data_IF_962668326029
#
_entry.id   IF_962668326029
#
_cell.length_a   1.000
_cell.length_b   1.000
_cell.length_c   1.000
_cell.angle_alpha   90.00
_cell.angle_beta   90.00
_cell.angle_gamma   90.00
#
_symmetry.space_group_name_H-M   'P 1'
#
loop_
_entity.id
_entity.type
_entity.pdbx_description
1 polymer ?
#
# COMPACT_ATOMS: atom_id res chain seq x y z
N UNK A 1 13.02 24.76 15.88
CA UNK A 1 12.55 23.64 14.83
C UNK A 1 10.85 23.99 14.49
N UNK A 2 11.12 24.06 13.06
CA UNK A 2 9.72 24.53 12.48
C UNK A 2 8.88 22.97 12.63
N UNK A 3 7.63 22.89 12.32
CA UNK A 3 7.09 21.37 12.80
C UNK A 3 5.31 22.14 11.57
N UNK A 4 4.81 21.56 11.23
CA UNK A 4 3.17 21.78 10.23
C UNK A 4 3.00 20.97 11.42
N UNK A 5 2.90 19.58 11.87
CA UNK A 5 2.11 18.75 12.59
C UNK A 5 2.73 18.20 13.37
N UNK A 6 2.57 18.27 15.38
CA UNK A 6 3.38 17.87 16.42
C UNK A 6 1.91 16.94 17.17
N UNK A 7 2.29 15.81 17.38
CA UNK A 7 1.35 14.85 18.21
C UNK A 7 2.28 14.77 19.31
N UNK A 8 1.95 14.84 20.57
CA UNK A 8 2.65 15.32 21.93
C UNK A 8 2.10 14.03 23.00
N UNK A 9 2.41 12.96 22.97
CA UNK A 9 1.94 11.86 24.40
C UNK A 9 0.64 11.79 24.22
N UNK A 10 -0.29 11.35 22.72
CA UNK A 10 -1.61 11.45 22.56
C UNK A 10 -2.30 9.77 23.33
N UNK A 11 -2.63 9.84 23.91
CA UNK A 11 -3.46 8.60 24.32
C UNK A 11 -5.10 8.47 24.16
N UNK A 12 -5.98 7.37 23.58
CA UNK A 12 -7.34 7.35 23.64
C UNK A 12 -8.19 6.35 24.74
N UNK A 13 -8.69 6.23 25.25
CA UNK A 13 -10.01 5.15 25.64
C UNK A 13 -11.33 5.14 25.47
N UNK A 14 -11.91 4.57 25.48
CA UNK A 14 -13.40 4.17 25.56
C UNK A 14 -14.20 3.84 26.39
N UNK A 15 -14.87 4.61 26.95
CA UNK A 15 -15.72 3.68 28.51
C UNK A 15 -16.88 3.08 27.72
N UNK A 16 -17.07 1.75 27.57
CA UNK A 16 -18.21 1.17 27.63
C UNK A 16 -19.19 0.63 28.64
N UNK A 17 -19.96 0.90 29.03
CA UNK A 17 -21.40 0.63 30.08
C UNK A 17 -21.99 -0.06 29.50
N UNK A 18 -22.40 -1.23 30.37
CA UNK A 18 -23.04 -2.34 30.42
C UNK A 18 -24.52 -2.04 30.64
N UNK A 19 -25.04 -1.36 31.02
CA UNK A 19 -26.14 -0.10 30.90
C UNK A 19 -26.55 0.86 30.80
N UNK A 20 -27.27 1.85 29.93
CA UNK A 20 -27.46 2.91 29.82
C UNK A 20 -27.44 4.04 30.91
N UNK A 21 -28.03 2.88 31.83
CA UNK A 21 -28.34 3.97 33.51
C UNK A 21 -27.42 4.10 33.73
N UNK A 22 -26.37 3.33 33.91
CA UNK A 22 -24.40 3.11 34.26
C UNK A 22 -24.03 4.56 33.56
N UNK A 23 -24.02 4.70 32.84
CA UNK A 23 -23.63 6.31 31.89
C UNK A 23 -24.31 6.94 32.29
N UNK A 24 -25.58 6.96 32.52
CA UNK A 24 -26.42 8.59 33.03
C UNK A 24 -25.53 8.59 34.73
N UNK A 25 -25.51 7.77 35.62
CA UNK A 25 -25.43 7.60 36.87
C UNK A 25 -23.61 8.48 36.87
N UNK A 26 -22.57 7.51 35.48
CA UNK A 26 -21.54 8.24 36.00
C UNK A 26 -21.03 10.00 35.77
N UNK A 27 -22.34 10.48 35.03
CA UNK A 27 -22.14 12.36 34.84
C UNK A 27 -22.47 12.73 36.18
N UNK A 28 -23.30 12.06 37.07
CA UNK A 28 -23.19 12.56 38.59
C UNK A 28 -22.31 12.29 39.36
N UNK A 29 -21.00 11.55 38.92
CA UNK A 29 -20.32 11.04 40.02
C UNK A 29 -20.10 9.87 40.70
N UNK A 30 -20.93 9.29 40.28
CA UNK A 30 -21.34 7.94 40.86
C UNK A 30 -20.35 7.01 40.46
N UNK A 31 -19.19 6.39 40.64
CA UNK A 31 -18.54 5.24 40.23
C UNK A 31 -19.14 4.09 39.73
N UNK A 32 -20.12 4.15 38.96
CA UNK A 32 -20.76 2.93 38.56
C UNK A 32 -19.69 1.34 38.65
N UNK A 33 -19.84 0.74 39.56
CA UNK A 33 -19.19 -0.94 38.74
C UNK A 33 -19.96 -0.90 37.37
N UNK A 34 -18.75 -1.30 37.00
CA UNK A 34 -18.98 -2.33 35.34
C UNK A 34 -18.69 -1.14 33.91
N UNK A 35 -18.13 -0.21 34.38
CA UNK A 35 -17.12 0.58 32.94
C UNK A 35 -15.87 -0.15 32.62
N UNK A 36 -16.19 -0.62 31.58
CA UNK A 36 -14.81 -1.76 30.89
C UNK A 36 -14.01 0.04 29.75
N UNK A 37 -12.99 0.01 30.39
CA UNK A 37 -12.45 1.37 30.03
C UNK A 37 -11.43 0.17 28.32
N UNK A 38 -11.17 0.36 27.39
CA UNK A 38 -11.06 0.12 25.90
C UNK A 38 -9.61 0.92 25.85
N UNK A 39 -8.42 0.96 26.07
CA UNK A 39 -7.43 1.70 25.45
C UNK A 39 -7.52 1.36 23.64
N UNK A 40 -7.32 2.70 22.85
CA UNK A 40 -7.13 2.50 21.56
C UNK A 40 -5.74 3.26 20.91
N UNK A 41 -5.41 4.07 21.84
CA UNK A 41 -4.11 5.15 21.26
C UNK A 41 -3.25 5.07 22.98
N UNK A 42 -2.13 4.66 22.87
CA UNK A 42 -1.44 4.95 23.92
C UNK A 42 -0.20 5.56 23.62
N UNK A 43 0.18 6.76 24.52
CA UNK A 43 1.83 7.65 24.58
C UNK A 43 2.24 8.16 23.02
N UNK A 44 0.95 8.20 21.55
CA UNK A 44 1.64 8.74 20.25
C UNK A 44 2.18 9.62 20.74
N UNK A 45 3.09 10.07 20.41
CA UNK A 45 4.30 10.79 19.71
C UNK A 45 4.98 11.38 18.48
N UNK A 46 5.21 12.06 17.84
CA UNK A 46 5.73 12.29 16.40
C UNK A 46 5.28 13.88 15.79
N UNK A 47 6.30 14.02 15.10
CA UNK A 47 6.28 15.66 14.48
C UNK A 47 6.20 15.51 12.99
N UNK A 48 5.70 16.21 12.28
CA UNK A 48 5.47 16.12 10.73
C UNK A 48 6.54 17.40 10.35
N UNK A 49 7.05 17.70 9.28
CA UNK A 49 8.49 18.70 9.02
C UNK A 49 7.41 19.59 7.85
N UNK A 50 7.35 20.60 7.94
CA UNK A 50 6.89 21.51 6.86
C UNK A 50 7.12 20.95 5.29
N UNK A 51 6.11 20.12 4.37
CA UNK A 51 6.96 19.61 3.06
C UNK A 51 7.23 17.85 3.09
N UNK A 52 7.14 17.20 4.11
CA UNK A 52 7.45 16.16 4.49
C UNK A 52 6.40 15.16 3.81
N UNK A 53 6.48 14.16 3.57
CA UNK A 53 5.63 12.67 3.43
C UNK A 53 5.64 12.13 4.06
N UNK A 54 4.60 11.65 4.85
CA UNK A 54 4.80 10.76 6.13
C UNK A 54 3.72 9.62 5.62
N UNK A 55 4.06 8.52 6.06
CA UNK A 55 3.01 6.89 5.59
C UNK A 55 2.92 6.52 7.18
N UNK A 56 1.26 6.26 7.22
CA UNK A 56 1.17 5.47 8.55
C UNK A 56 0.63 4.33 8.01
N UNK A 57 1.11 3.57 8.68
CA UNK A 57 1.20 2.10 8.53
C UNK A 57 0.53 1.50 9.77
N UNK A 58 -0.49 0.29 9.48
CA UNK A 58 -0.62 -0.90 10.28
C UNK A 58 -1.70 -1.55 10.43
N UNK A 59 -2.08 -2.54 11.44
CA UNK A 59 -3.20 -3.70 11.15
C UNK A 59 -4.61 -2.78 11.73
N UNK A 60 -5.21 -3.66 11.00
CA UNK A 60 -7.00 -3.12 11.30
C UNK A 60 -7.12 -3.04 12.80
N UNK A 61 -7.34 -1.86 13.10
CA UNK A 61 -7.68 -1.96 14.42
C UNK A 61 -6.59 -1.45 15.32
N UNK A 62 -5.18 -1.06 14.52
CA UNK A 62 -3.89 -0.53 15.09
C UNK A 62 -4.80 0.89 16.17
N UNK A 63 -5.42 1.84 15.62
CA UNK A 63 -5.97 3.16 15.90
C UNK A 63 -6.09 4.11 14.90
N UNK A 64 -5.23 3.61 13.62
CA UNK A 64 -5.38 4.53 12.66
C UNK A 64 -6.13 6.09 12.54
N UNK A 65 -7.49 5.48 12.00
CA UNK A 65 -8.49 6.21 12.24
C UNK A 65 -8.68 7.17 13.46
N UNK A 66 -8.37 6.30 14.97
CA UNK A 66 -8.44 6.99 15.69
C UNK A 66 -7.98 8.47 15.65
N UNK A 67 -6.50 8.06 15.40
CA UNK A 67 -5.40 9.25 15.24
C UNK A 67 -5.70 9.93 14.57
N UNK A 68 -6.01 9.65 13.26
CA UNK A 68 -6.53 11.04 12.12
C UNK A 68 -7.88 11.46 12.57
N UNK A 69 -8.76 11.13 13.68
CA UNK A 69 -9.57 11.68 13.91
C UNK A 69 -9.17 12.92 15.14
N UNK A 70 -7.93 12.57 15.39
CA UNK A 70 -7.34 13.24 16.72
C UNK A 70 -6.76 14.44 16.22
N UNK A 71 -6.02 13.99 14.89
CA UNK A 71 -5.47 14.74 14.37
C UNK A 71 -6.18 15.77 13.79
N UNK A 72 -7.83 15.91 13.21
CA UNK A 72 -8.83 16.73 12.50
C UNK A 72 -9.20 16.95 13.37
N UNK A 73 -9.39 17.35 14.76
CA UNK A 73 -10.52 17.53 15.83
C UNK A 73 -11.36 17.13 16.08
N UNK A 74 -12.02 15.96 15.05
CA UNK A 74 -13.00 15.30 15.33
C UNK A 74 -13.53 14.46 16.47
N UNK A 75 -11.94 14.19 16.84
CA UNK A 75 -12.39 13.50 17.97
C UNK A 75 -11.40 14.17 19.17
N UNK A 76 -11.86 14.66 20.56
CA UNK A 76 -11.17 14.71 21.61
C UNK A 76 -10.09 13.65 22.10
N UNK A 77 -8.47 13.85 22.46
CA UNK A 77 -8.09 12.74 23.06
C UNK A 77 -8.71 12.92 24.48
N UNK A 78 -7.82 11.35 25.27
CA UNK A 78 -7.96 11.41 26.39
C UNK A 78 -6.87 12.26 27.56
N UNK A 79 -5.91 12.17 26.58
CA UNK A 79 -4.43 13.15 27.44
C UNK A 79 -3.98 13.25 26.22
N UNK A 80 -2.70 14.39 26.46
CA UNK A 80 -1.99 14.55 25.15
C UNK A 80 -2.64 15.79 24.69
N UNK A 81 -1.64 16.38 23.49
CA UNK A 81 -2.03 17.58 22.68
C UNK A 81 -1.30 17.28 21.08
N UNK A 82 -2.49 17.61 20.62
CA UNK A 82 -2.24 18.11 19.04
C UNK A 82 -2.20 19.60 18.28
N UNK A 83 -1.18 19.78 17.59
CA UNK A 83 -0.72 21.14 17.42
C UNK A 83 -0.50 20.97 15.97
N UNK A 84 -2.04 21.60 15.00
CA UNK A 84 -1.22 22.18 13.46
C UNK A 84 -0.75 23.68 13.32
N UNK A 85 -0.33 23.46 12.37
CA UNK A 85 0.22 24.91 12.03
C UNK A 85 -0.28 24.44 10.59
N UNK A 86 -1.26 25.35 9.83
CA UNK A 86 -1.65 25.73 8.69
C UNK A 86 -2.90 25.26 8.27
N UNK A 87 -3.41 25.10 7.16
CA UNK A 87 -4.60 24.75 6.89
C UNK A 87 -4.62 23.18 6.67
N UNK A 88 -5.46 22.12 7.23
CA UNK A 88 -5.47 20.95 6.87
C UNK A 88 -6.64 20.31 5.77
N UNK A 89 -6.31 19.94 5.12
CA UNK A 89 -7.35 18.91 3.93
C UNK A 89 -7.20 17.33 4.36
N UNK A 90 -8.33 16.96 5.14
CA UNK A 90 -8.50 15.59 5.58
C UNK A 90 -9.67 14.87 4.62
N UNK A 91 -9.02 13.73 3.75
CA UNK A 91 -9.71 12.82 3.26
C UNK A 91 -9.90 11.74 3.54
N UNK A 92 -10.48 11.38 5.08
CA UNK A 92 -10.91 10.51 6.24
C UNK A 92 -12.07 9.58 5.70
N UNK A 93 -13.18 10.64 5.29
CA UNK A 93 -14.68 10.32 5.39
C UNK A 93 -15.14 10.57 4.08
N UNK A 94 -14.85 10.30 2.74
CA UNK A 94 -15.24 10.65 1.83
C UNK A 94 -16.49 10.72 1.63
N UNK A 95 -17.42 12.00 1.30
CA UNK A 95 -18.44 12.15 1.40
C UNK A 95 -19.02 13.13 2.92
N UNK A 96 -18.12 13.19 3.70
CA UNK A 96 -19.18 13.60 4.74
C UNK A 96 -19.16 15.78 4.59
N UNK A 97 -20.68 15.59 4.58
CA UNK A 97 -20.93 17.16 4.24
C UNK A 97 -21.26 17.53 3.05
N UNK A 98 -21.93 15.94 2.37
CA UNK A 98 -22.85 15.91 1.31
C UNK A 98 -24.17 16.20 1.77
N UNK A 99 -25.00 17.11 1.20
CA UNK A 99 -26.72 16.77 1.20
C UNK A 99 -27.04 15.90 -0.42
N UNK A 100 -27.37 14.72 0.03
CA UNK A 100 -28.11 14.16 -1.05
C UNK A 100 -29.09 15.22 -1.93
N UNK A 101 -29.58 15.97 -1.46
CA UNK A 101 -30.91 16.68 -1.54
C UNK A 101 -30.14 17.84 -3.01
N UNK A 102 -29.12 18.38 -2.59
CA UNK A 102 -28.42 19.51 -3.20
C UNK A 102 -27.82 18.79 -4.37
N UNK A 103 -27.40 19.55 -5.83
CA UNK A 103 -26.55 19.01 -6.82
C UNK A 103 -25.33 19.20 -6.36
N UNK A 104 -24.47 18.83 -7.03
CA UNK A 104 -22.96 18.26 -7.94
C UNK A 104 -22.09 19.57 -7.25
N UNK A 105 -23.06 20.31 -7.95
CA UNK A 105 -22.18 21.99 -8.14
C UNK A 105 -22.43 22.70 -6.80
N UNK A 106 -23.89 22.35 -6.55
CA UNK A 106 -24.38 22.82 -5.23
C UNK A 106 -23.47 22.70 -3.57
N UNK A 107 -22.92 20.97 -3.85
CA UNK A 107 -22.74 20.48 -2.84
C UNK A 107 -21.05 21.08 -2.88
N UNK A 108 -20.75 21.30 -4.04
CA UNK A 108 -19.40 22.07 -4.02
C UNK A 108 -19.22 23.02 -3.47
N UNK A 109 -20.41 24.24 -3.43
CA UNK A 109 -20.65 25.39 -2.57
C UNK A 109 -20.48 24.78 -1.19
N UNK A 110 -21.15 23.63 -0.77
CA UNK A 110 -21.78 23.73 0.90
C UNK A 110 -20.25 22.80 1.04
N UNK A 111 -19.82 22.09 0.66
CA UNK A 111 -17.99 21.19 1.61
C UNK A 111 -17.16 22.16 1.03
N UNK A 112 -17.04 23.05 0.39
CA UNK A 112 -15.83 23.64 0.02
C UNK A 112 -16.17 24.99 1.21
N UNK A 113 -17.22 25.27 1.32
CA UNK A 113 -17.77 26.41 2.24
C UNK A 113 -17.62 25.97 3.66
N UNK A 114 -17.54 24.89 4.18
CA UNK A 114 -16.98 23.83 5.40
C UNK A 114 -15.75 23.65 5.70
N UNK A 115 -15.45 23.63 4.76
CA UNK A 115 -13.65 23.56 4.44
C UNK A 115 -12.84 25.27 4.56
N UNK A 116 -13.79 26.08 4.66
CA UNK A 116 -13.65 27.99 5.01
C UNK A 116 -13.07 28.55 3.87
N UNK A 117 -13.99 27.94 2.88
CA UNK A 117 -13.42 28.92 1.57
C UNK A 117 -14.71 29.98 1.61
N UNK A 118 -14.63 31.22 1.16
CA UNK A 118 -15.09 31.63 0.60
C UNK A 118 -16.10 31.89 -0.94
N UNK A 119 -17.19 32.36 -0.67
CA UNK A 119 -18.36 31.82 -1.94
C UNK A 119 -17.34 32.65 -3.48
N UNK A 120 -16.74 33.56 -3.57
CA UNK A 120 -15.58 34.36 -4.67
C UNK A 120 -14.84 32.80 -4.58
N UNK A 121 -14.14 32.64 -3.81
CA UNK A 121 -12.91 31.46 -4.27
C UNK A 121 -13.38 30.17 -4.25
N UNK A 122 -14.55 29.87 -4.24
CA UNK A 122 -15.09 28.43 -5.04
C UNK A 122 -15.39 28.62 -6.74
N UNK A 123 -15.83 30.24 -6.86
CA UNK A 123 -16.43 30.23 -8.22
C UNK A 123 -14.97 30.63 -8.72
N UNK A 124 -13.51 30.15 -8.22
CA UNK A 124 -12.30 30.59 -8.95
C UNK A 124 -11.62 28.97 -9.11
N UNK A 125 -12.84 28.02 -8.84
CA UNK A 125 -11.98 26.83 -8.87
C UNK A 125 -13.25 25.51 -9.23
N UNK A 126 -14.45 26.02 -9.23
CA UNK A 126 -15.30 25.19 -9.58
C UNK A 126 -15.85 24.16 -10.75
N UNK A 127 -15.26 24.93 -11.82
CA UNK A 127 -14.87 24.68 -13.19
C UNK A 127 -13.97 23.40 -12.90
N UNK A 128 -12.58 23.50 -12.62
CA UNK A 128 -11.53 22.81 -12.04
C UNK A 128 -12.12 21.38 -11.82
N UNK A 129 -13.08 21.51 -10.62
CA UNK A 129 -13.57 20.76 -9.76
C UNK A 129 -14.71 19.32 -10.92
N UNK A 130 -15.04 20.20 -11.29
CA UNK A 130 -16.41 19.60 -12.10
C UNK A 130 -15.64 19.02 -13.39
N UNK A 131 -14.45 19.68 -13.79
CA UNK A 131 -13.25 18.62 -14.90
C UNK A 131 -12.93 17.74 -14.40
N UNK A 132 -11.88 17.44 -13.30
CA UNK A 132 -10.85 16.86 -12.66
C UNK A 132 -12.20 15.37 -12.48
N UNK A 133 -13.44 15.67 -11.43
CA UNK A 133 -14.15 14.59 -10.83
C UNK A 133 -14.92 13.82 -12.02
N UNK A 134 -14.86 13.96 -13.54
CA UNK A 134 -15.36 13.63 -14.36
C UNK A 134 -16.75 12.99 -14.11
N UNK A 135 -17.72 13.61 -13.50
CA UNK A 135 -18.83 12.85 -13.47
C UNK A 135 -19.95 13.55 -14.34
N UNK A 136 -19.10 14.18 -15.55
CA UNK A 136 -20.00 14.55 -16.43
C UNK A 136 -21.39 15.39 -15.97
N UNK A 137 -22.62 15.34 -16.83
CA UNK A 137 -23.96 15.52 -16.26
C UNK A 137 -24.54 15.72 -15.37
N UNK A 138 -23.79 14.86 -14.47
CA UNK A 138 -24.38 14.79 -12.92
C UNK A 138 -24.01 15.62 -12.54
N UNK A 139 -23.03 16.48 -12.55
CA UNK A 139 -22.56 17.53 -11.43
C UNK A 139 -24.01 18.32 -11.54
N UNK A 140 -24.62 18.71 -12.24
CA UNK A 140 -25.86 19.22 -11.84
C UNK A 140 -27.12 18.14 -11.62
N UNK A 141 -27.07 17.30 -11.29
CA UNK A 141 -27.96 16.00 -10.43
C UNK A 141 -27.80 16.02 -9.40
N UNK A 142 -28.96 16.02 -8.16
CA UNK A 142 -28.68 15.50 -6.90
C UNK A 142 -27.85 14.25 -6.96
N UNK A 143 -27.14 14.37 -5.38
CA UNK A 143 -25.88 13.50 -5.21
C UNK A 143 -26.86 12.30 -4.79
N UNK A 144 -27.72 12.60 -4.37
CA UNK A 144 -28.55 11.05 -3.67
C UNK A 144 -28.27 10.33 -5.12
N UNK A 145 -28.38 10.33 -6.57
CA UNK A 145 -28.56 9.66 -7.86
C UNK A 145 -27.15 9.09 -7.71
N UNK A 146 -26.33 9.41 -7.37
CA UNK A 146 -24.88 9.16 -7.47
C UNK A 146 -24.06 7.70 -6.93
N UNK A 147 -23.37 7.21 -7.93
CA UNK A 147 -22.49 6.47 -7.36
C UNK A 147 -21.46 6.18 -6.16
N UNK A 148 -21.38 5.34 -5.36
CA UNK A 148 -20.42 5.67 -4.57
C UNK A 148 -18.78 6.02 -4.74
N UNK A 149 -18.98 5.74 -6.23
CA UNK A 149 -17.25 6.05 -7.41
C UNK A 149 -18.10 7.83 -7.51
N UNK A 150 -18.77 8.12 -7.69
CA UNK A 150 -19.22 8.98 -8.32
C UNK A 150 -19.17 10.61 -7.09
N UNK A 151 -19.37 10.33 -6.16
CA UNK A 151 -19.37 10.92 -5.08
C UNK A 151 -18.09 11.44 -4.19
N UNK A 152 -17.19 9.53 -4.48
CA UNK A 152 -16.05 9.78 -4.02
C UNK A 152 -14.86 10.49 -4.85
N UNK A 153 -15.52 10.76 -6.18
CA UNK A 153 -14.55 11.69 -7.35
C UNK A 153 -14.59 12.72 -6.82
N UNK A 154 -15.67 13.62 -6.84
CA UNK A 154 -16.17 14.61 -6.03
C UNK A 154 -15.67 15.30 -4.90
N UNK A 155 -15.90 14.03 -4.33
CA UNK A 155 -15.17 14.77 -2.87
C UNK A 155 -13.93 14.66 -2.67
N UNK A 156 -13.23 13.80 -3.41
CA UNK A 156 -11.38 14.13 -3.49
C UNK A 156 -11.47 15.44 -4.45
N UNK A 157 -12.34 15.82 -5.51
CA UNK A 157 -12.03 17.04 -6.44
C UNK A 157 -12.24 18.40 -5.62
N UNK A 158 -13.49 18.21 -4.90
CA UNK A 158 -13.45 19.41 -4.11
C UNK A 158 -11.98 19.30 -2.93
N UNK A 159 -12.06 18.76 -1.81
CA UNK A 159 -10.35 18.59 -1.42
C UNK A 159 -9.18 19.10 -2.09
N UNK A 160 -8.77 19.05 -3.12
CA UNK A 160 -8.00 18.82 -3.47
C UNK A 160 -7.81 20.07 -4.41
N UNK A 161 -9.04 20.62 -4.61
CA UNK A 161 -8.85 22.19 -5.66
C UNK A 161 -7.84 23.01 -5.63
N UNK A 162 -7.62 23.05 -4.16
CA UNK A 162 -6.51 23.81 -3.78
C UNK A 162 -5.81 23.34 -3.22
N UNK A 163 -4.29 23.73 -3.37
CA UNK A 163 -2.98 23.22 -2.77
C UNK A 163 -3.55 23.22 -1.07
N UNK A 164 -3.70 22.24 -0.34
CA UNK A 164 -3.48 22.05 1.38
C UNK A 164 -2.01 23.04 1.57
N UNK A 165 -1.73 22.96 2.68
CA UNK A 165 -0.42 23.16 3.53
C UNK A 165 -0.25 21.94 4.07
N UNK A 166 -1.48 21.16 4.44
CA UNK A 166 -1.27 20.10 5.17
C UNK A 166 -2.50 18.98 4.70
N UNK A 167 -2.04 17.91 3.45
CA UNK A 167 -3.46 16.88 3.22
C UNK A 167 -2.82 15.41 3.84
N UNK A 168 -4.11 14.83 4.82
CA UNK A 168 -4.53 14.10 4.87
C UNK A 168 -5.16 13.12 4.62
N UNK A 169 -4.66 11.87 3.97
CA UNK A 169 -5.22 10.99 2.82
C UNK A 169 -5.51 9.54 3.60
N UNK A 170 -6.44 9.19 3.83
CA UNK A 170 -6.93 7.84 4.16
C UNK A 170 -7.06 6.89 3.10
N UNK A 171 -7.25 5.43 3.68
CA UNK A 171 -7.01 4.22 2.89
C UNK A 171 -8.19 4.44 1.73
N UNK A 172 -9.48 4.89 2.12
CA UNK A 172 -10.61 5.26 1.04
C UNK A 172 -10.40 5.77 -0.21
N UNK A 173 -9.20 6.39 -0.75
CA UNK A 173 -8.55 6.64 -2.08
C UNK A 173 -8.53 5.31 -2.94
N UNK A 174 -8.57 3.92 -2.31
CA UNK A 174 -9.00 2.71 -2.60
C UNK A 174 -10.23 2.50 -3.66
N UNK A 175 -11.18 3.12 -3.11
CA UNK A 175 -12.51 3.02 -3.43
C UNK A 175 -12.81 3.14 -5.05
N UNK A 176 -12.03 3.87 -5.72
CA UNK A 176 -12.62 4.14 -6.98
C UNK A 176 -11.92 3.28 -8.08
N UNK A 177 -12.37 3.27 -9.56
CA UNK A 177 -11.38 3.14 -10.71
C UNK A 177 -9.85 3.29 -10.33
N UNK A 178 -9.84 2.78 -10.78
CA UNK A 178 -7.67 1.84 -11.19
C UNK A 178 -7.51 3.39 -11.88
N UNK A 179 -8.04 4.02 -12.81
CA UNK A 179 -8.17 5.43 -13.77
C UNK A 179 -8.04 6.50 -12.76
N UNK A 180 -9.39 6.63 -11.59
CA UNK A 180 -8.97 8.12 -10.61
C UNK A 180 -8.26 7.85 -10.05
N UNK A 181 -7.68 6.70 -9.42
CA UNK A 181 -6.96 6.62 -8.57
C UNK A 181 -5.69 6.37 -8.81
N UNK A 182 -5.19 6.80 -10.18
CA UNK A 182 -3.99 7.07 -11.01
C UNK A 182 -3.99 8.83 -10.94
N UNK A 183 -4.91 8.83 -11.46
CA UNK A 183 -4.86 10.94 -11.37
C UNK A 183 -4.99 11.30 -9.67
N UNK A 184 -5.43 10.71 -9.31
CA UNK A 184 -5.31 10.93 -7.73
C UNK A 184 -4.28 11.26 -7.13
N UNK A 185 -3.43 10.26 -7.33
CA UNK A 185 -1.92 10.01 -6.77
C UNK A 185 -1.10 10.97 -7.78
N UNK A 186 -1.40 11.21 -9.18
CA UNK A 186 -0.41 12.10 -9.41
C UNK A 186 -0.18 13.41 -8.76
N UNK A 187 -1.97 13.88 -8.14
CA UNK A 187 -2.00 15.11 -7.89
C UNK A 187 -1.60 15.09 -6.76
N UNK A 188 -1.56 14.20 -5.82
CA UNK A 188 -1.10 14.28 -4.56
C UNK A 188 0.75 14.58 -4.77
N UNK A 189 1.70 13.66 -5.81
CA UNK A 189 2.96 14.07 -6.12
C UNK A 189 3.00 14.95 -6.46
N UNK A 190 1.90 15.74 -7.16
CA UNK A 190 2.28 17.31 -7.46
C UNK A 190 2.10 18.26 -6.28
N UNK A 191 0.99 17.73 -5.43
CA UNK A 191 0.89 18.59 -4.03
C UNK A 191 2.33 18.79 -3.37
N UNK A 192 2.51 17.31 -3.48
CA UNK A 192 4.24 17.22 -2.25
C UNK A 192 5.35 17.67 -2.92
N UNK A 193 5.09 17.73 -4.39
CA UNK A 193 6.70 18.24 -5.04
C UNK A 193 6.54 20.11 -4.92
N UNK A 194 5.18 20.24 -4.40
CA UNK A 194 4.90 22.13 -4.32
C UNK A 194 5.20 22.49 -2.28
N UNK A 195 5.79 21.51 -1.84
CA UNK A 195 5.76 21.09 -1.04
C UNK A 195 4.33 21.38 0.44
N UNK A 196 3.59 20.71 -0.02
CA UNK A 196 2.17 20.12 0.54
C UNK A 196 2.47 18.95 2.16
N UNK A 197 2.53 19.25 2.97
CA UNK A 197 3.25 17.99 4.05
C UNK A 197 1.98 17.13 3.87
N UNK A 198 2.12 15.92 3.37
CA UNK A 198 1.57 14.70 3.65
C UNK A 198 1.99 13.60 4.45
N UNK A 199 0.15 13.07 4.65
CA UNK A 199 0.33 12.43 5.81
C UNK A 199 -0.76 11.13 5.48
N UNK A 200 -0.02 9.92 5.01
CA UNK A 200 -1.08 8.89 4.11
C UNK A 200 -0.91 7.60 4.86
N UNK A 201 -1.89 7.28 5.08
CA UNK A 201 -2.68 6.28 5.55
C UNK A 201 -2.58 5.32 4.13
N UNK A 202 -1.83 4.19 4.48
CA UNK A 202 -1.88 3.01 3.26
C UNK A 202 -1.07 1.69 3.74
N UNK A 203 -1.99 0.47 3.43
CA UNK A 203 -1.10 -0.51 3.45
C UNK A 203 -0.34 -1.46 2.07
N UNK A 204 -0.70 -0.42 1.16
CA UNK A 204 0.41 -0.89 -0.36
C UNK A 204 1.66 -0.28 0.04
N UNK A 205 2.90 -0.94 -0.28
CA UNK A 205 4.10 -0.73 -0.04
C UNK A 205 4.55 -0.05 -0.97
N UNK A 206 3.84 0.00 -2.39
CA UNK A 206 4.58 0.85 -3.43
C UNK A 206 3.77 1.96 -3.23
N UNK A 207 3.03 2.68 -3.02
CA UNK A 207 2.44 4.17 -2.37
C UNK A 207 2.99 4.84 -1.52
N UNK A 208 3.75 3.92 -0.46
CA UNK A 208 4.57 4.11 0.84
C UNK A 208 5.72 4.54 -0.03
N UNK A 209 6.56 3.95 -0.88
CA UNK A 209 7.85 3.54 -1.03
C UNK A 209 7.39 4.87 -2.00
N UNK A 210 7.25 5.26 -2.99
CA UNK A 210 6.89 5.96 -3.72
C UNK A 210 6.42 7.43 -3.62
N UNK A 211 6.08 8.04 -2.70
CA UNK A 211 5.16 8.59 -2.42
C UNK A 211 6.06 10.03 -0.49
N UNK A 212 6.01 8.49 -0.09
CA UNK A 212 6.55 8.98 1.46
C UNK A 212 8.44 9.23 1.59
N UNK A 213 8.43 10.17 2.45
CA UNK A 213 9.76 9.76 2.85
C UNK A 213 10.17 9.37 4.48
N UNK A 214 9.06 9.20 4.86
CA UNK A 214 9.40 8.62 6.16
C UNK A 214 7.79 7.67 6.39
N UNK A 215 7.89 6.34 7.24
CA UNK A 215 6.72 5.89 7.69
C UNK A 215 6.77 5.49 9.43
N UNK A 216 5.95 5.87 9.80
CA UNK A 216 5.43 5.49 11.28
C UNK A 216 4.32 4.36 10.88
N UNK A 217 4.60 2.77 11.67
CA UNK A 217 3.87 1.82 11.79
C UNK A 217 3.18 1.71 13.29
N UNK A 218 2.14 2.00 13.13
CA UNK A 218 1.27 1.66 14.35
C UNK A 218 0.86 -0.46 14.83
N UNK A 219 1.03 -0.13 16.20
CA UNK A 219 0.63 -1.78 16.42
C UNK A 219 -0.12 -1.12 17.92
N UNK A 220 -1.36 -1.84 17.63
CA UNK A 220 -1.88 -1.98 19.18
C UNK A 220 -1.68 -0.51 20.13
N UNK A 221 -2.42 0.57 19.42
CA UNK A 221 -2.52 1.63 19.91
C UNK A 221 -0.83 2.67 19.77
N UNK A 222 0.14 1.77 19.41
CA UNK A 222 1.43 2.69 19.83
C UNK A 222 2.39 2.45 18.52
N UNK A 223 3.26 3.50 18.53
CA UNK A 223 4.29 3.26 17.65
C UNK A 223 5.03 2.12 18.00
N UNK A 224 5.07 1.24 16.86
CA UNK A 224 6.15 -0.01 17.05
C UNK A 224 7.50 0.53 16.25
N UNK A 225 7.31 1.05 14.99
CA UNK A 225 8.49 1.60 14.23
C UNK A 225 8.29 2.94 13.75
N UNK A 226 9.52 3.53 13.71
CA UNK A 226 9.72 5.04 12.59
C UNK A 226 10.84 5.02 12.13
N UNK A 227 10.93 5.42 10.64
CA UNK A 227 12.15 5.53 9.78
C UNK A 227 11.53 5.29 8.38
N UNK A 228 12.37 4.94 7.61
CA UNK A 228 12.73 4.55 6.23
C UNK A 228 11.98 3.96 5.86
N UNK A 229 11.18 4.58 4.65
CA UNK A 229 9.37 3.87 4.29
C UNK A 229 9.69 1.69 3.89
N UNK A 230 10.90 1.92 3.66
CA UNK A 230 11.73 0.55 3.17
C UNK A 230 10.89 -0.42 4.71
N UNK A 231 12.21 -0.32 5.49
CA UNK A 231 12.35 -0.91 6.86
C UNK A 231 11.02 -1.02 7.79
N UNK A 232 10.10 0.08 7.25
CA UNK A 232 8.72 0.08 8.46
C UNK A 232 7.83 -1.21 7.71
N UNK A 233 7.95 -0.87 6.09
CA UNK A 233 7.46 -1.90 5.31
C UNK A 233 7.56 -3.33 5.67
N UNK A 234 8.92 -3.85 5.63
CA UNK A 234 9.60 -4.64 5.55
C UNK A 234 9.17 -5.12 7.16
N UNK A 235 9.16 -4.43 7.87
CA UNK A 235 8.77 -4.91 9.66
C UNK A 235 7.25 -5.38 9.73
N UNK A 236 6.74 -4.20 9.14
CA UNK A 236 5.17 -4.42 8.89
C UNK A 236 4.83 -6.05 8.31
N UNK A 237 5.64 -6.19 7.08
CA UNK A 237 5.21 -7.64 6.46
C UNK A 237 5.39 -8.83 7.41
N UNK A 238 6.43 -8.51 8.28
CA UNK A 238 7.15 -9.42 8.76
C UNK A 238 6.20 -9.90 10.19
N UNK A 239 5.15 -8.73 11.05
CA UNK A 239 4.51 -8.70 12.09
C UNK A 239 3.10 -9.33 11.18
N UNK A 240 2.67 -9.15 9.94
CA UNK A 240 1.43 -9.51 9.14
C UNK A 240 1.91 -11.13 9.17
N UNK A 241 2.63 -11.97 8.78
CA UNK A 241 3.56 -13.48 8.65
C UNK A 241 3.53 -14.02 10.24
N UNK A 242 3.76 -13.00 11.43
CA UNK A 242 4.03 -13.60 12.74
C UNK A 242 2.83 -13.64 13.23
N UNK A 243 1.72 -12.50 13.04
CA UNK A 243 0.25 -12.77 13.56
C UNK A 243 -0.50 -13.78 13.17
N UNK A 244 0.16 -14.41 11.39
CA UNK A 244 -0.42 -16.15 10.77
C UNK A 244 0.32 -17.23 11.07
N UNK A 245 1.07 -17.09 12.59
CA UNK A 245 1.71 -18.24 12.58
C UNK A 245 3.25 -18.54 12.10
N UNK A 246 3.44 -17.35 11.23
CA UNK A 246 4.69 -17.49 10.61
C UNK A 246 6.46 -17.01 11.17
N UNK A 247 7.11 -17.32 11.88
CA UNK A 247 8.05 -16.62 12.20
C UNK A 247 8.55 -15.87 11.10
N UNK A 248 9.32 -14.72 11.83
CA UNK A 248 10.34 -13.90 10.63
C UNK A 248 11.46 -14.06 11.32
N UNK A 249 12.74 -14.99 10.49
CA UNK A 249 13.92 -14.77 11.44
C UNK A 249 14.75 -14.29 10.13
N UNK A 250 15.31 -12.86 10.80
CA UNK A 250 16.50 -11.70 10.19
C UNK A 250 17.67 -12.14 10.32
N UNK A 251 18.47 -12.44 8.98
CA UNK A 251 20.12 -13.31 9.78
C UNK A 251 20.78 -12.17 7.86
N UNK A 252 21.69 -11.45 8.38
CA UNK A 252 22.74 -11.85 7.95
C UNK A 252 23.17 -10.53 6.76
N UNK A 253 24.51 -9.89 6.02
CA UNK A 253 24.53 -9.16 5.35
C UNK A 253 24.61 -9.50 3.81
N UNK A 254 23.57 -8.56 2.98
CA UNK A 254 23.63 -8.48 1.59
C UNK A 254 22.34 -7.80 0.83
N UNK A 255 21.32 -6.99 1.93
CA UNK A 255 20.26 -6.62 1.37
C UNK A 255 18.98 -7.57 0.90
N UNK A 256 19.19 -8.27 1.14
CA UNK A 256 17.66 -9.58 1.16
C UNK A 256 17.46 -9.55 2.21
N UNK A 257 15.86 -9.41 2.52
CA UNK A 257 15.36 -10.12 3.54
C UNK A 257 14.62 -11.44 3.21
N UNK A 258 15.09 -12.58 4.45
CA UNK A 258 14.95 -14.11 4.23
C UNK A 258 13.66 -13.44 5.49
N UNK A 259 12.59 -14.37 5.22
CA UNK A 259 11.74 -14.47 6.50
C UNK A 259 11.33 -16.09 6.31
N UNK A 260 10.08 -16.22 7.20
CA UNK A 260 9.42 -17.74 7.05
C UNK A 260 10.13 -18.30 8.50
N UNK A 261 9.45 -19.39 8.47
CA UNK A 261 9.61 -20.39 9.92
C UNK A 261 10.76 -21.71 10.11
N UNK A 262 11.34 -21.44 9.25
CA UNK A 262 13.29 -22.01 9.27
C UNK A 262 13.69 -23.62 9.19
N UNK A 263 12.48 -24.24 8.63
CA UNK A 263 12.33 -25.21 8.74
C UNK A 263 13.37 -25.72 7.07
N UNK A 264 13.64 -24.82 6.16
CA UNK A 264 13.86 -24.45 5.15
C UNK A 264 15.03 -23.48 4.87
N UNK A 265 16.17 -23.34 4.31
CA UNK A 265 16.67 -22.82 4.15
C UNK A 265 17.11 -22.29 2.54
N UNK A 266 17.17 -21.32 1.57
CA UNK A 266 18.03 -21.24 0.19
C UNK A 266 19.17 -21.09 0.15
N UNK A 267 20.13 -22.50 -0.42
CA UNK A 267 21.64 -22.67 -0.79
C UNK A 267 22.02 -21.59 -1.83
N UNK A 268 21.34 -21.56 -2.87
CA UNK A 268 21.91 -21.02 -3.92
C UNK A 268 20.57 -20.07 -4.78
N UNK A 269 20.86 -19.39 -6.06
CA UNK A 269 20.14 -18.78 -6.83
C UNK A 269 21.09 -18.47 -7.48
N UNK A 270 20.74 -19.14 -9.17
CA UNK A 270 21.29 -18.72 -10.70
C UNK A 270 20.25 -18.67 -11.37
N UNK A 271 20.47 -17.31 -12.42
CA UNK A 271 19.84 -17.48 -13.43
C UNK A 271 20.74 -17.96 -14.68
N UNK A 272 20.85 -19.12 -15.31
CA UNK A 272 21.59 -19.95 -16.50
C UNK A 272 21.83 -19.50 -17.92
N UNK A 273 22.20 -19.97 -19.26
CA UNK A 273 22.11 -19.72 -19.94
C UNK A 273 21.51 -21.55 -21.04
N UNK A 274 21.27 -21.60 -21.79
CA UNK A 274 21.52 -23.15 -22.09
C UNK A 274 22.78 -23.66 -22.34
N UNK A 275 23.98 -23.13 -22.19
CA UNK A 275 24.97 -23.55 -21.83
C UNK A 275 25.32 -24.00 -20.56
N UNK A 276 24.71 -23.66 -19.81
CA UNK A 276 24.89 -23.62 -18.28
C UNK A 276 25.27 -23.13 -17.39
N UNK A 277 25.84 -21.95 -18.17
CA UNK A 277 26.89 -21.13 -17.95
C UNK A 277 25.89 -19.70 -16.90
N UNK A 278 26.26 -19.30 -15.52
CA UNK A 278 25.52 -18.17 -15.30
C UNK A 278 25.98 -16.71 -15.70
N UNK A 279 24.74 -16.22 -15.90
CA UNK A 279 24.06 -15.21 -16.95
C UNK A 279 23.35 -13.80 -15.80
N UNK A 280 23.49 -12.78 -15.84
CA UNK A 280 23.75 -11.65 -15.69
C UNK A 280 22.94 -10.62 -16.64
N UNK A 281 23.03 -11.01 -17.81
CA UNK A 281 22.52 -9.83 -18.57
C UNK A 281 21.98 -11.14 -19.92
N UNK A 282 21.12 -10.66 -20.46
CA UNK A 282 20.16 -11.26 -21.54
C UNK A 282 19.39 -10.61 -22.58
N UNK A 283 19.27 -11.49 -23.51
CA UNK A 283 18.60 -10.71 -24.59
C UNK A 283 16.98 -10.82 -24.63
N UNK A 284 16.07 -10.41 -24.93
CA UNK A 284 14.69 -10.73 -25.37
C UNK A 284 14.39 -12.13 -25.70
N UNK A 285 13.52 -12.69 -25.51
CA UNK A 285 13.67 -13.83 -25.62
C UNK A 285 14.52 -15.43 -25.81
N UNK A 286 15.53 -14.74 -25.26
CA UNK A 286 16.52 -16.04 -25.12
C UNK A 286 16.18 -16.74 -23.65
N UNK A 287 16.20 -18.15 -24.66
CA UNK A 287 15.49 -18.73 -23.59
C UNK A 287 16.67 -19.14 -22.37
N UNK A 288 16.46 -19.11 -20.92
CA UNK A 288 16.99 -19.08 -19.44
C UNK A 288 16.64 -20.47 -19.07
N UNK A 289 17.92 -20.62 -17.64
CA UNK A 289 17.25 -21.42 -16.79
C UNK A 289 17.32 -21.21 -15.41
N UNK A 290 16.14 -20.36 -14.93
CA UNK A 290 16.32 -20.43 -13.37
C UNK A 290 16.54 -21.71 -12.30
N UNK A 291 17.67 -21.57 -11.70
CA UNK A 291 18.49 -22.51 -10.69
C UNK A 291 18.06 -22.16 -9.36
N UNK A 292 17.67 -22.70 -8.41
CA UNK A 292 16.96 -22.65 -7.43
C UNK A 292 17.63 -23.87 -5.88
N UNK A 293 18.79 -23.77 -5.22
CA UNK A 293 18.84 -24.56 -4.17
C UNK A 293 18.21 -24.14 -2.96
N UNK A 294 17.83 -25.14 -2.30
CA UNK A 294 17.44 -25.52 -0.93
C UNK A 294 17.84 -26.36 0.03
N UNK A 295 18.13 -26.16 1.17
CA UNK A 295 18.21 -27.57 2.12
C UNK A 295 17.12 -27.40 3.22
N UNK A 296 16.53 -28.55 3.57
CA UNK A 296 15.71 -28.94 5.00
C UNK A 296 16.29 -28.77 5.95
N UNK A 297 15.88 -28.23 7.16
CA UNK A 297 16.50 -27.63 8.76
C UNK A 297 15.79 -28.92 9.59
N UNK A 298 14.68 -28.82 9.00
CA UNK A 298 13.53 -30.09 9.66
C UNK A 298 12.43 -30.98 8.89
N UNK A 299 11.87 -31.61 9.02
CA UNK A 299 11.22 -32.83 8.15
C UNK A 299 9.81 -31.88 7.94
N UNK A 300 9.63 -31.54 6.45
CA UNK A 300 8.21 -30.99 5.99
C UNK A 300 7.32 -32.21 5.40
N UNK A 301 6.25 -31.84 5.19
CA UNK A 301 5.17 -33.07 4.80
C UNK A 301 4.81 -32.76 3.20
N UNK A 302 4.58 -31.41 2.91
CA UNK A 302 4.26 -30.85 1.44
C UNK A 302 5.42 -29.64 1.05
N UNK A 303 5.74 -29.46 0.22
CA UNK A 303 7.05 -28.22 -0.85
C UNK A 303 6.45 -28.06 -1.64
N UNK A 304 6.12 -26.66 -2.03
CA UNK A 304 6.25 -25.63 -3.23
C UNK A 304 7.13 -24.62 -3.07
N UNK A 305 7.67 -24.63 -4.03
CA UNK A 305 8.58 -23.59 -4.55
C UNK A 305 7.58 -22.77 -5.63
N UNK A 306 7.79 -21.29 -5.01
CA UNK A 306 7.58 -20.32 -6.07
C UNK A 306 8.68 -19.22 -6.31
N UNK A 307 8.36 -18.29 -7.54
CA UNK A 307 9.20 -17.64 -7.83
C UNK A 307 8.44 -16.34 -8.43
N UNK A 308 8.95 -14.97 -8.43
CA UNK A 308 7.91 -14.10 -8.58
C UNK A 308 9.54 -13.22 -9.55
N UNK A 309 9.23 -12.79 -11.28
CA UNK A 309 9.95 -12.16 -11.55
C UNK A 309 9.63 -10.31 -11.47
N UNK A 310 10.06 -9.48 -10.34
CA UNK A 310 9.75 -8.34 -10.42
C UNK A 310 10.74 -7.07 -11.22
N UNK A 311 10.05 -6.04 -12.22
CA UNK A 311 10.49 -4.86 -12.58
C UNK A 311 11.64 -4.15 -11.34
N UNK A 312 12.37 -3.21 -12.40
CA UNK A 312 12.93 -1.91 -11.21
C UNK A 312 12.16 -1.24 -10.46
N UNK A 313 10.80 -1.14 -10.63
CA UNK A 313 10.00 -0.93 -9.86
C UNK A 313 9.30 -0.98 -8.71
N UNK A 314 9.31 -2.52 -8.74
CA UNK A 314 8.83 -3.90 -7.83
C UNK A 314 7.51 -4.23 -8.21
N UNK A 315 7.45 -4.12 -9.44
CA UNK A 315 6.03 -4.55 -9.95
C UNK A 315 6.47 -5.96 -10.37
N UNK A 316 4.58 -6.64 -9.98
CA UNK A 316 5.01 -8.00 -10.96
C UNK A 316 5.00 -8.14 -12.43
N UNK A 317 6.14 -9.28 -12.64
CA UNK A 317 6.39 -9.31 -13.79
C UNK A 317 5.40 -10.70 -14.43
N UNK A 318 5.97 -11.28 -13.83
CA UNK A 318 5.34 -12.61 -13.87
C UNK A 318 6.17 -13.42 -12.83
N UNK A 319 5.22 -14.19 -12.49
CA UNK A 319 4.85 -15.47 -11.32
C UNK A 319 4.59 -17.20 -11.56
N UNK A 320 5.21 -18.03 -11.21
CA UNK A 320 4.50 -19.56 -11.05
C UNK A 320 4.88 -19.96 -9.57
N UNK A 321 4.23 -21.33 -9.54
CA UNK A 321 5.26 -22.00 -8.24
C UNK A 321 4.62 -23.32 -9.34
N UNK A 322 5.83 -24.78 -8.43
CA UNK A 322 5.50 -25.76 -8.60
C UNK A 322 4.21 -26.62 -8.69
N UNK A 323 3.45 -26.08 -7.57
CA UNK A 323 2.03 -26.09 -7.32
C UNK A 323 1.39 -25.91 -8.67
N UNK A 324 0.98 -24.57 -9.44
CA UNK A 324 0.99 -24.43 -10.69
C UNK A 324 0.98 -25.40 -12.75
N UNK A 325 2.42 -25.91 -11.14
CA UNK A 325 3.17 -26.96 -12.58
C UNK A 325 2.66 -28.50 -12.09
N UNK A 326 2.40 -28.37 -11.09
CA UNK A 326 1.91 -30.03 -10.91
C UNK A 326 3.37 -30.98 -10.35
N UNK A 327 4.22 -30.38 -9.72
CA UNK A 327 5.53 -30.54 -9.37
C UNK A 327 5.82 -30.57 -7.77
N UNK A 328 4.66 -30.46 -7.07
CA UNK A 328 4.75 -30.33 -5.17
C UNK A 328 5.58 -31.84 -5.19
N UNK A 329 6.56 -31.68 -3.67
CA UNK A 329 7.07 -32.42 -3.40
C UNK A 329 6.76 -32.89 -1.79
N UNK A 330 6.50 -34.19 -1.49
CA UNK A 330 5.59 -34.26 0.03
C UNK A 330 7.15 -34.90 0.61
N UNK A 331 6.39 -35.29 1.91
CA UNK A 331 7.28 -36.01 2.99
C UNK A 331 8.68 -35.89 2.81
N UNK A 332 9.14 -34.51 2.64
CA UNK A 332 10.53 -34.15 2.79
C UNK A 332 11.62 -34.60 4.11
N UNK A 333 12.88 -35.36 4.09
CA UNK A 333 12.99 -35.66 5.36
C UNK A 333 13.60 -34.46 5.95
N UNK A 334 14.56 -33.78 7.30
CA UNK A 334 15.31 -33.38 7.94
C UNK A 334 16.92 -33.18 7.36
N UNK A 335 17.57 -32.34 6.41
CA UNK A 335 18.66 -32.13 5.81
C UNK A 335 18.84 -32.79 4.44
N UNK A 336 17.81 -32.76 3.67
CA UNK A 336 17.61 -33.22 2.56
C UNK A 336 18.21 -31.62 1.24
N UNK A 337 18.91 -31.98 0.78
CA UNK A 337 19.19 -30.67 -0.21
C UNK A 337 18.74 -30.93 -1.36
N UNK A 338 17.74 -30.24 -1.93
CA UNK A 338 16.79 -30.08 -2.87
C UNK A 338 17.08 -28.71 -4.41
N UNK A 339 16.93 -29.41 -5.27
CA UNK A 339 17.35 -28.45 -6.39
C UNK A 339 15.75 -28.36 -7.26
N UNK A 340 15.49 -26.71 -7.96
CA UNK A 340 14.62 -26.87 -8.82
C UNK A 340 15.23 -25.79 -10.44
N UNK A 341 15.02 -26.35 -11.35
CA UNK A 341 15.22 -25.64 -12.76
C UNK A 341 14.01 -25.22 -13.67
N UNK A 342 13.67 -23.75 -13.63
CA UNK A 342 12.60 -23.18 -14.31
C UNK A 342 13.29 -23.14 -15.60
N UNK A 343 12.61 -23.82 -16.39
CA UNK A 343 13.14 -22.86 -17.88
C UNK A 343 12.20 -22.38 -18.69
N UNK A 344 12.39 -20.91 -19.22
CA UNK A 344 11.28 -20.38 -19.67
C UNK A 344 12.45 -19.18 -20.95
N UNK A 345 11.25 -19.10 -22.31
CA UNK A 345 12.09 -17.64 -22.45
C UNK A 345 11.78 -16.34 -21.82
N UNK A 346 12.93 -15.74 -21.81
CA UNK A 346 12.76 -14.22 -21.34
C UNK A 346 12.12 -13.05 -22.22
N UNK A 347 10.71 -13.15 -22.76
CA UNK A 347 9.92 -12.96 -23.55
C UNK A 347 9.32 -11.49 -22.65
N UNK A 348 10.02 -11.04 -22.05
CA UNK A 348 10.08 -9.67 -21.33
C UNK A 348 10.86 -8.14 -21.98
N UNK A 349 10.92 -7.37 -21.96
CA UNK A 349 11.04 -5.73 -22.32
C UNK A 349 12.63 -5.72 -21.62
N UNK A 350 13.16 -4.90 -22.29
CA UNK A 350 14.30 -4.32 -22.10
C UNK A 350 14.46 -3.62 -20.56
N UNK A 351 15.11 -3.50 -19.38
CA UNK A 351 14.98 -2.99 -18.07
C UNK A 351 16.17 -4.60 -17.33
N UNK A 352 15.68 -3.68 -15.57
CA UNK A 352 16.38 -4.44 -14.78
C UNK A 352 15.46 -5.20 -14.10
N UNK A 353 15.54 -6.40 -13.86
CA UNK A 353 14.92 -7.16 -12.95
C UNK A 353 15.32 -7.86 -11.97
N UNK A 354 14.56 -8.56 -11.08
CA UNK A 354 14.98 -9.12 -9.43
C UNK A 354 14.09 -10.22 -9.45
N UNK A 355 14.58 -11.35 -8.85
CA UNK A 355 13.85 -12.48 -9.09
C UNK A 355 13.73 -12.51 -7.50
N UNK A 356 12.08 -12.87 -6.66
CA UNK A 356 11.75 -13.17 -5.56
C UNK A 356 11.79 -14.34 -5.27
N UNK A 357 11.86 -15.00 -4.39
CA UNK A 357 11.49 -16.67 -4.64
C UNK A 357 11.02 -17.04 -3.04
N UNK A 358 10.35 -18.27 -3.16
CA UNK A 358 9.41 -18.87 -1.44
C UNK A 358 8.98 -19.90 -1.86
N UNK A 359 9.14 -20.88 -0.54
CA UNK A 359 9.09 -22.01 -0.24
C UNK A 359 7.74 -21.92 0.79
N UNK A 360 6.81 -22.56 0.65
CA UNK A 360 5.70 -22.82 1.56
C UNK A 360 4.54 -24.35 1.02
N UNK A 361 4.22 -24.51 2.00
CA UNK A 361 3.14 -25.44 2.02
C UNK A 361 2.03 -25.34 0.84
N UNK A 362 1.34 -26.55 0.66
CA UNK A 362 0.22 -26.59 -0.12
C UNK A 362 -0.81 -26.38 -0.08
N UNK A 363 -1.37 -26.15 1.57
CA UNK A 363 -2.37 -25.00 1.39
C UNK A 363 -2.27 -24.03 1.30
N UNK A 364 -1.32 -22.69 1.07
CA UNK A 364 -0.62 -21.73 0.82
C UNK A 364 0.37 -20.85 0.97
N UNK A 365 0.71 -20.05 0.15
CA UNK A 365 1.68 -19.21 0.76
C UNK A 365 1.32 -18.58 2.36
N UNK A 366 0.25 -18.30 2.77
CA UNK A 366 -0.02 -17.26 3.38
C UNK A 366 -0.33 -18.39 5.07
N UNK A 367 -0.60 -19.63 4.93
CA UNK A 367 -0.49 -20.52 6.18
C UNK A 367 0.64 -21.00 6.71
N UNK A 368 1.32 -21.25 5.56
CA UNK A 368 2.82 -22.10 6.01
C UNK A 368 3.49 -21.69 4.87
N UNK A 369 5.03 -20.84 5.03
CA UNK A 369 5.86 -19.94 4.79
C UNK A 369 7.05 -20.60 5.01
N UNK A 370 7.98 -21.51 4.56
CA UNK A 370 9.07 -22.13 5.04
C UNK A 370 9.96 -20.94 5.04
N UNK A 371 10.58 -20.62 3.54
CA UNK A 371 11.22 -19.31 3.42
C UNK A 371 11.02 -18.19 2.36
N UNK A 372 10.84 -17.48 2.63
CA UNK A 372 10.92 -16.16 1.39
C UNK A 372 12.07 -15.18 1.79
N UNK A 373 12.49 -15.25 0.10
CA UNK A 373 13.82 -14.36 0.10
C UNK A 373 13.28 -13.68 -0.99
N UNK A 374 13.04 -12.05 -0.87
CA UNK A 374 13.06 -11.08 -2.04
C UNK A 374 14.62 -10.70 -2.13
N UNK A 375 13.93 -10.17 -3.90
CA UNK A 375 15.48 -9.59 -4.51
C UNK A 375 16.64 -11.13 -4.55
N UNK A 376 16.26 -12.03 -4.49
CA UNK A 376 17.45 -13.72 -4.51
C UNK A 376 18.63 -13.11 -5.76
N UNK A 377 18.22 -13.06 -6.82
CA UNK A 377 18.57 -12.53 -7.63
C UNK A 377 18.38 -10.86 -8.58
N UNK A 378 19.26 -10.40 -9.25
CA UNK A 378 19.18 -9.65 -10.33
C UNK A 378 20.09 -9.78 -11.45
N UNK A 379 18.67 -9.48 -12.68
CA UNK A 379 19.29 -9.50 -14.24
C UNK A 379 19.11 -8.49 -14.80
N UNK A 380 19.86 -8.01 -15.99
CA UNK A 380 19.38 -6.78 -17.14
C UNK A 380 18.71 -7.72 -18.40
N UNK A 381 17.41 -7.15 -18.90
CA UNK A 381 17.21 -7.72 -20.16
C UNK A 381 17.89 -6.53 -21.20
N UNK A 382 17.95 -6.98 -22.37
CA UNK A 382 18.41 -5.85 -23.53
C UNK A 382 18.17 -6.48 -24.62
N UNK A 383 17.59 -5.62 -25.77
CA UNK A 383 16.97 -6.22 -26.66
C UNK A 383 18.36 -5.76 -28.17
N UNK A 384 18.49 -7.00 -28.44
CA UNK A 384 19.87 -7.05 -29.76
C UNK A 384 19.17 -7.45 -31.12
N UNK A 385 18.57 -8.60 -30.63
CA UNK A 385 17.81 -9.49 -31.64
C UNK A 385 16.37 -9.41 -31.98
N UNK A 386 15.43 -8.54 -31.77
CA UNK A 386 14.00 -8.46 -31.58
C UNK A 386 14.00 -7.32 -32.21
N UNK A 387 12.67 -7.21 -32.92
CA UNK A 387 12.22 -5.62 -33.66
C UNK A 387 12.24 -4.65 -32.13
N UNK A 388 12.12 -3.34 -32.71
CA UNK A 388 11.64 -2.19 -31.13
C UNK A 388 10.09 -2.30 -31.30
N UNK A 389 10.01 -2.91 -29.84
CA UNK A 389 9.06 -2.48 -29.19
C UNK A 389 8.62 -1.85 -27.98
N UNK A 390 7.46 -1.36 -27.12
CA UNK A 390 7.70 -0.75 -26.00
C UNK A 390 6.98 -1.46 -25.22
N UNK A 391 7.05 -1.70 -23.55
CA UNK A 391 6.19 -2.16 -22.51
C UNK A 391 6.75 -3.53 -22.30
N UNK A 392 6.83 -3.81 -21.35
CA UNK A 392 7.06 -5.17 -20.68
C UNK A 392 7.67 -6.61 -20.92
N UNK A 393 6.22 -6.99 -22.16
CA UNK A 393 6.43 -8.06 -22.77
C UNK A 393 6.94 -8.05 -23.88
N UNK A 394 7.34 -9.08 -25.05
CA UNK A 394 7.93 -9.37 -25.89
C UNK A 394 6.50 -9.63 -26.71
N UNK A 395 5.56 -9.68 -27.39
CA UNK A 395 4.81 -10.16 -27.99
C UNK A 395 4.90 -10.07 -29.74
N UNK A 396 5.13 -11.07 -30.34
CA UNK A 396 5.52 -11.39 -31.36
C UNK A 396 4.48 -10.98 -32.55
N UNK A 397 4.50 -9.50 -33.37
CA UNK A 397 3.29 -9.15 -34.09
C UNK A 397 3.41 -8.81 -35.04
N UNK A 398 2.26 -9.56 -35.64
CA UNK A 398 2.01 -9.46 -37.66
C UNK A 398 1.03 -8.53 -37.47
N UNK A 399 0.92 -8.03 -38.88
CA UNK A 399 0.13 -6.41 -39.13
C UNK A 399 0.36 -6.96 -40.95
N UNK A 400 -1.25 -7.27 -41.41
CA UNK A 400 -1.84 -7.17 -42.72
C UNK A 400 -2.72 -5.39 -42.64
N UNK A 401 -1.84 -4.81 -43.70
CA UNK A 401 -2.24 -3.17 -44.09
C UNK A 401 -3.55 -3.78 -45.76
N UNK A 402 -4.56 -3.54 -45.87
CA UNK A 402 -5.06 -2.80 -46.58
C UNK A 402 -5.73 -1.88 -46.85
N UNK A 403 -5.81 -0.88 -47.76
CA UNK A 403 -7.16 -0.26 -47.91
C UNK A 403 -8.43 -0.21 -48.41
N UNK A 404 -9.00 -0.03 -48.16
CA UNK A 404 -10.70 -0.48 -48.30
C UNK A 404 -10.89 0.83 -48.93
N UNK A 405 -11.07 0.31 -50.40
CA UNK A 405 -12.43 1.27 -51.17
C UNK A 405 -13.32 1.55 -51.10
N UNK A 406 -14.24 2.33 -50.14
CA UNK A 406 -15.61 1.90 -50.15
C UNK A 406 -16.37 2.38 -51.61
N UNK A 407 -17.33 1.13 -51.95
CA UNK A 407 -18.16 1.28 -53.19
C UNK A 407 -19.53 1.77 -53.15
#
# INVERSE_FOLDING_TARGET
>A
MSFALRVDSISKAFNTYRHERHRILSWFGWNAAGVHQTSVLEDISFVLEPGEAVGLIGLNGAGKSTLLKIITGTLKPSSGSVIVQGRVAAILELGMGFNPELTGRQNVYHVAGLMGHSRSQIDEFIEEVHAFSEIGDYFEQPVRVYSSGMQMRLAFSIATARRPEILIVDEALSVGDAYFQHKSFDRIRQFTRQGTTLLLVSHDKQAIQSICTRAILLDNGRIAMQGEPDQVMDFYNAMLADHQDQQVIQAGQGGALLSGTGELTFSGVELRDLSGQPVEVIDVGQPVRLRIRARSLAAVPDLVLGFLIKDRYGQDVFGTNTRQLDQVLHDIPEAQELEWNFDFAADIGPGTYSVTIALHSVVGHIERNYAWQERALMFEVINRSRREFSGVAWLDTRVECGKRHEQ
#
